data_IF_962898168367
#
_entry.id   IF_962898168367
#
_cell.length_a   1.000
_cell.length_b   1.000
_cell.length_c   1.000
_cell.angle_alpha   90.00
_cell.angle_beta   90.00
_cell.angle_gamma   90.00
#
_symmetry.space_group_name_H-M   'P 1'
#
loop_
_entity.id
_entity.type
_entity.pdbx_description
1 polymer ?
#
# COMPACT_ATOMS: atom_id res chain seq x y z
N UNK A 1 14.76 -21.29 -25.10
CA UNK A 1 13.66 -20.27 -24.45
C UNK A 1 12.69 -20.33 -23.94
N UNK A 2 12.59 -20.40 -22.39
CA UNK A 2 11.68 -21.09 -21.42
C UNK A 2 10.48 -19.97 -21.43
N UNK A 3 9.47 -20.01 -21.86
CA UNK A 3 8.07 -19.51 -22.40
C UNK A 3 7.52 -19.18 -21.17
N UNK A 4 7.53 -18.21 -20.18
CA UNK A 4 6.82 -18.10 -19.25
C UNK A 4 4.87 -17.74 -19.85
N UNK A 5 4.15 -18.75 -19.82
CA UNK A 5 3.04 -18.39 -19.75
C UNK A 5 2.17 -17.70 -18.61
N UNK A 6 1.63 -16.72 -19.11
CA UNK A 6 0.79 -15.88 -17.96
C UNK A 6 -0.35 -16.80 -17.84
N UNK A 7 -0.19 -17.28 -15.77
CA UNK A 7 -1.16 -17.97 -15.07
C UNK A 7 -2.22 -16.95 -15.68
N UNK A 8 -3.13 -16.91 -16.51
CA UNK A 8 -4.61 -16.92 -16.43
C UNK A 8 -5.60 -17.07 -15.65
N UNK A 9 -5.29 -17.14 -14.22
CA UNK A 9 -6.15 -17.45 -13.29
C UNK A 9 -7.68 -16.50 -12.98
N UNK A 10 -8.33 -17.51 -13.26
CA UNK A 10 -10.10 -16.88 -13.40
C UNK A 10 -10.44 -16.70 -12.10
N UNK A 11 -9.74 -15.79 -11.28
CA UNK A 11 -10.40 -15.39 -10.06
C UNK A 11 -10.17 -14.34 -9.69
N UNK A 12 -11.68 -13.08 -9.14
CA UNK A 12 -11.58 -11.77 -9.17
C UNK A 12 -10.31 -11.31 -8.50
N UNK A 13 -9.23 -11.06 -9.45
CA UNK A 13 -8.25 -10.14 -8.53
C UNK A 13 -8.59 -8.52 -8.87
N UNK A 14 -8.43 -8.19 -7.86
CA UNK A 14 -8.86 -6.58 -7.33
C UNK A 14 -8.05 -5.79 -6.84
N UNK A 15 -7.02 -4.86 -8.33
CA UNK A 15 -6.12 -3.81 -8.23
C UNK A 15 -6.54 -2.77 -7.20
N UNK A 16 -5.58 -2.02 -6.29
CA UNK A 16 -6.18 -1.14 -5.85
C UNK A 16 -5.19 -0.22 -6.29
N UNK A 17 -5.80 1.12 -6.86
CA UNK A 17 -5.82 2.31 -7.37
C UNK A 17 -4.69 3.17 -6.67
N UNK A 18 -3.75 3.45 -7.24
CA UNK A 18 -2.44 4.47 -6.51
C UNK A 18 -3.66 5.70 -5.92
N UNK A 19 -2.93 6.32 -4.85
CA UNK A 19 -3.86 7.49 -4.20
C UNK A 19 -2.33 8.41 -3.97
N UNK A 20 -2.66 9.41 -4.94
CA UNK A 20 -1.65 10.62 -4.54
C UNK A 20 -1.62 11.52 -3.64
N UNK A 21 -2.68 11.39 -2.98
CA UNK A 21 -2.97 12.60 -1.82
C UNK A 21 -1.72 12.79 -0.81
N UNK A 22 -1.32 12.20 0.36
CA UNK A 22 -0.58 11.71 0.81
C UNK A 22 0.84 12.50 0.32
N UNK A 23 1.54 11.80 -0.53
CA UNK A 23 2.62 12.07 -1.14
C UNK A 23 2.28 13.66 -1.88
N UNK A 24 1.33 14.35 -2.54
CA UNK A 24 1.12 15.33 -2.25
C UNK A 24 0.86 16.38 -1.35
N UNK A 25 0.24 16.07 -0.53
CA UNK A 25 0.34 17.32 0.95
C UNK A 25 1.51 17.62 1.66
N UNK A 26 2.21 16.31 1.39
CA UNK A 26 3.62 16.31 2.14
C UNK A 26 4.42 17.61 1.25
N UNK A 27 4.45 17.38 -0.25
CA UNK A 27 5.27 18.24 -0.44
C UNK A 27 4.77 19.54 -1.14
N UNK A 28 3.25 20.12 -1.08
CA UNK A 28 2.70 20.94 -0.78
C UNK A 28 2.70 21.75 0.76
N UNK A 29 2.49 21.28 1.79
CA UNK A 29 3.20 21.57 2.76
C UNK A 29 4.61 21.97 2.99
N UNK A 30 5.43 21.47 2.80
CA UNK A 30 6.96 20.97 2.92
C UNK A 30 7.47 22.55 2.20
N UNK A 31 6.58 23.65 1.27
CA UNK A 31 6.57 24.49 0.72
C UNK A 31 7.04 25.77 1.89
N UNK A 32 6.24 26.21 2.57
CA UNK A 32 5.61 26.94 3.66
C UNK A 32 6.68 26.62 4.99
N UNK A 33 6.69 25.67 5.18
CA UNK A 33 7.60 24.88 6.09
C UNK A 33 9.06 25.05 6.25
N UNK A 34 9.61 25.32 4.56
CA UNK A 34 11.03 25.46 4.11
C UNK A 34 11.07 26.52 4.28
N UNK A 35 10.16 27.96 3.96
CA UNK A 35 10.34 29.39 4.23
C UNK A 35 10.96 29.62 6.08
N UNK A 36 10.08 28.66 6.43
CA UNK A 36 9.97 29.29 8.16
C UNK A 36 11.75 27.80 8.50
N UNK A 37 12.02 27.08 8.18
CA UNK A 37 12.70 26.39 8.51
C UNK A 37 13.50 25.29 7.14
N UNK A 38 14.29 25.37 6.20
CA UNK A 38 14.71 25.04 5.16
C UNK A 38 14.82 23.59 5.43
N UNK A 39 15.80 23.50 6.60
CA UNK A 39 15.92 21.98 6.42
C UNK A 39 14.95 21.05 6.94
N UNK A 40 14.11 21.17 7.63
CA UNK A 40 12.99 20.42 8.15
C UNK A 40 11.66 20.41 6.27
N UNK A 41 11.70 21.41 6.13
CA UNK A 41 10.94 21.33 4.75
C UNK A 41 11.41 20.41 3.57
N UNK A 42 12.93 20.77 3.45
CA UNK A 42 13.91 19.96 2.29
C UNK A 42 13.62 18.25 2.80
N UNK A 43 13.72 17.66 4.10
CA UNK A 43 13.20 16.48 4.82
C UNK A 43 12.03 15.62 4.40
N UNK A 44 10.79 16.98 4.44
CA UNK A 44 9.35 16.44 4.09
C UNK A 44 9.08 16.03 3.05
N UNK A 45 9.74 16.91 2.31
CA UNK A 45 10.06 16.92 0.46
C UNK A 45 10.83 15.84 -0.07
N UNK A 46 11.87 15.49 0.40
CA UNK A 46 12.24 14.18 -0.13
C UNK A 46 11.75 13.52 0.98
N UNK A 47 11.29 13.09 1.63
CA UNK A 47 10.19 11.71 2.07
C UNK A 47 8.73 12.27 1.00
N UNK A 48 7.93 13.31 0.63
CA UNK A 48 7.11 13.27 0.02
C UNK A 48 7.43 13.09 -1.26
N UNK A 49 8.39 12.83 -2.01
CA UNK A 49 8.56 12.48 -3.36
C UNK A 49 9.19 11.07 -3.45
N UNK A 50 9.87 10.52 -2.41
CA UNK A 50 9.94 9.06 -2.47
C UNK A 50 8.59 8.60 -1.81
N UNK A 51 7.16 8.51 -1.40
CA UNK A 51 6.27 8.58 -1.03
C UNK A 51 5.54 8.14 -2.73
N UNK A 52 5.43 9.56 -3.72
CA UNK A 52 5.16 9.59 -4.86
C UNK A 52 5.88 8.62 -5.34
N UNK A 53 6.94 8.61 -6.20
CA UNK A 53 8.02 7.14 -6.37
C UNK A 53 6.76 5.87 -6.08
N UNK A 54 7.00 5.89 -5.10
CA UNK A 54 6.39 4.50 -4.30
C UNK A 54 4.74 4.56 -4.79
N UNK A 55 4.39 5.52 -5.08
CA UNK A 55 2.92 5.68 -5.32
C UNK A 55 2.75 5.09 -6.55
N UNK A 56 3.45 5.33 -7.65
CA UNK A 56 3.81 4.89 -8.73
C UNK A 56 3.88 3.92 -9.45
N UNK A 57 5.20 3.33 -8.36
CA UNK A 57 5.60 1.86 -8.49
C UNK A 57 5.11 0.79 -8.15
N UNK A 58 4.57 0.66 -6.81
CA UNK A 58 3.66 -0.10 -6.09
C UNK A 58 2.19 -0.24 -6.51
N UNK A 59 1.72 -1.35 -6.76
CA UNK A 59 0.61 -1.78 -6.80
C UNK A 59 0.66 -3.39 -5.81
N UNK A 60 -0.71 -3.25 -5.38
CA UNK A 60 -1.44 -4.17 -4.26
C UNK A 60 -2.32 -4.70 -5.12
N UNK A 61 -2.55 -6.19 -5.08
CA UNK A 61 -3.81 -6.76 -5.54
C UNK A 61 -4.58 -7.88 -4.95
N UNK A 62 -5.27 -7.92 -4.48
CA UNK A 62 -6.05 -9.02 -3.80
C UNK A 62 -6.50 -9.77 -4.71
N UNK A 63 -6.09 -11.15 -4.25
CA UNK A 63 -6.65 -12.54 -4.88
C UNK A 63 -7.59 -12.97 -3.85
N UNK A 64 -7.84 -14.51 -4.39
CA UNK A 64 -8.69 -14.90 -3.60
C UNK A 64 -8.23 -15.50 -2.51
N UNK A 65 -6.74 -15.57 -2.38
CA UNK A 65 -6.27 -16.48 -1.45
C UNK A 65 -4.61 -15.81 -0.47
N UNK A 66 -4.37 -14.37 -1.43
CA UNK A 66 -3.30 -13.88 -0.79
C UNK A 66 -3.66 -11.88 -1.45
N UNK A 67 -2.26 -11.17 -0.68
CA UNK A 67 -2.52 -9.73 -1.23
C UNK A 67 -0.93 -9.98 -1.93
N UNK A 68 -0.95 -9.93 -3.28
CA UNK A 68 0.31 -9.70 -4.07
C UNK A 68 0.81 -8.30 -3.64
N UNK A 69 1.74 -8.14 -4.04
CA UNK A 69 2.74 -6.70 -3.98
C UNK A 69 3.36 -6.93 -5.56
N UNK A 70 3.18 -6.36 -5.95
CA UNK A 70 3.75 -5.84 -7.54
C UNK A 70 4.87 -4.46 -7.50
N UNK A 71 5.97 -4.34 -7.96
CA UNK A 71 6.42 -3.49 -8.20
C UNK A 71 6.63 -3.30 -9.73
N UNK A 72 6.03 -1.90 -10.33
CA UNK A 72 6.31 -2.36 -12.14
C UNK A 72 6.23 -3.24 -12.86
N UNK A 73 4.97 -3.74 -12.45
CA UNK A 73 4.32 -4.96 -13.01
C UNK A 73 4.62 -6.25 -12.79
N UNK A 74 5.91 -6.05 -11.70
CA UNK A 74 6.68 -7.54 -11.23
C UNK A 74 6.05 -8.17 -10.09
N UNK A 75 5.46 -9.03 -9.33
CA UNK A 75 5.38 -9.69 -8.01
C UNK A 75 6.58 -10.00 -7.58
N UNK A 76 6.64 -8.98 -6.65
CA UNK A 76 7.85 -8.89 -5.48
C UNK A 76 7.46 -9.35 -4.33
N UNK A 77 6.32 -9.79 -3.96
CA UNK A 77 5.90 -10.80 -2.30
C UNK A 77 4.93 -10.78 -3.20
N UNK A 78 4.35 -12.15 -2.23
CA UNK A 78 2.69 -12.41 -2.05
C UNK A 78 2.67 -13.09 -0.26
N UNK A 79 1.55 -12.57 -0.07
CA UNK A 79 1.15 -13.02 1.38
C UNK A 79 0.17 -13.76 1.66
N UNK A 80 -0.09 -15.32 1.66
CA UNK A 80 -1.15 -15.64 2.10
C UNK A 80 -1.91 -15.65 2.89
N UNK A 81 -3.35 -15.44 2.97
CA UNK A 81 -4.26 -15.05 4.06
C UNK A 81 -4.18 -15.94 5.08
N UNK A 82 -3.72 -17.34 4.74
CA UNK A 82 -3.71 -18.74 5.51
C UNK A 82 -2.40 -18.34 6.53
N UNK A 83 -1.85 -17.36 6.31
CA UNK A 83 -0.45 -17.17 7.22
C UNK A 83 -0.88 -15.82 8.06
N UNK A 84 -2.03 -15.07 7.94
CA UNK A 84 -2.35 -13.91 8.73
C UNK A 84 -2.95 -14.18 9.77
N UNK A 85 -2.28 -13.53 11.08
CA UNK A 85 -3.14 -13.20 12.64
C UNK A 85 -4.32 -12.71 12.50
N UNK A 86 -3.90 -10.57 11.70
CA UNK A 86 -4.61 -10.04 12.16
C UNK A 86 -4.07 -9.01 11.49
N UNK A 87 -5.14 -7.62 11.08
CA UNK A 87 -4.84 -6.44 10.42
C UNK A 87 -4.98 -5.18 10.92
N UNK A 88 -4.92 -4.11 10.35
CA UNK A 88 -5.47 -2.92 10.92
C UNK A 88 -5.32 -1.93 10.02
N UNK A 89 -6.04 -1.10 9.70
CA UNK A 89 -5.68 -0.03 9.24
C UNK A 89 -5.82 1.63 10.48
N UNK A 90 -4.82 1.93 10.25
CA UNK A 90 -4.44 3.03 11.26
C UNK A 90 -5.23 4.74 11.08
N UNK A 91 -5.20 5.11 12.03
CA UNK A 91 -5.84 6.85 11.64
C UNK A 91 -7.34 6.88 10.91
N UNK A 92 -8.48 6.53 11.82
CA UNK A 92 -9.84 6.52 10.76
C UNK A 92 -10.59 7.90 10.00
N UNK A 93 -10.05 8.93 10.42
CA UNK A 93 -10.60 9.93 9.56
C UNK A 93 -9.10 10.22 8.16
N UNK A 94 -8.11 9.85 8.57
CA UNK A 94 -7.13 10.09 7.57
C UNK A 94 -6.36 8.71 7.31
N UNK A 95 -6.38 7.71 6.62
CA UNK A 95 -6.25 6.12 6.35
C UNK A 95 -4.65 6.34 5.87
N UNK A 96 -3.80 6.49 6.93
CA UNK A 96 -2.57 6.72 6.33
C UNK A 96 -1.38 5.74 6.18
N UNK A 97 -2.16 4.50 7.36
CA UNK A 97 -0.81 3.76 7.59
C UNK A 97 -2.12 2.25 7.61
N UNK A 98 -1.39 0.89 6.81
CA UNK A 98 -1.89 -0.39 7.15
C UNK A 98 -0.56 -1.11 7.54
N UNK A 99 -1.83 -2.17 8.77
CA UNK A 99 -0.72 -3.22 9.00
C UNK A 99 -1.31 -4.39 8.89
N UNK A 100 -0.40 -5.44 8.66
CA UNK A 100 -1.01 -6.89 9.28
C UNK A 100 0.45 -7.31 9.79
N UNK A 101 -0.32 -8.50 10.04
CA UNK A 101 0.56 -9.71 10.92
C UNK A 101 0.82 -11.19 10.61
N UNK A 102 1.55 -12.11 10.05
CA UNK A 102 1.72 -12.90 9.63
C UNK A 102 2.34 -13.14 10.90
N UNK A 103 2.33 -15.17 10.68
CA UNK A 103 2.86 -16.15 11.78
C UNK A 103 4.17 -15.72 12.12
N UNK A 104 4.67 -15.58 10.86
CA UNK A 104 6.31 -15.55 11.21
C UNK A 104 6.71 -14.00 11.29
N UNK A 105 5.77 -13.27 10.80
CA UNK A 105 6.40 -11.92 10.14
C UNK A 105 5.26 -10.36 10.80
N UNK A 106 5.42 -9.17 10.86
CA UNK A 106 5.21 -8.08 10.66
C UNK A 106 4.86 -6.95 9.75
N UNK A 107 4.48 -6.68 8.76
CA UNK A 107 4.07 -5.12 8.16
C UNK A 107 3.55 -3.69 8.60
N UNK A 108 4.15 -3.05 7.88
CA UNK A 108 3.46 -1.88 7.77
C UNK A 108 3.74 -1.27 6.27
N UNK A 109 2.80 -0.87 5.82
CA UNK A 109 2.68 -0.04 4.20
C UNK A 109 1.58 1.48 4.62
N UNK A 110 2.30 2.62 3.88
CA UNK A 110 1.64 3.35 3.81
C UNK A 110 1.02 3.81 2.93
N UNK A 111 -0.08 3.83 2.97
CA UNK A 111 -1.39 3.46 2.61
C UNK A 111 -1.47 4.93 1.29
N UNK A 112 -0.88 4.46 0.20
CA UNK A 112 -0.34 5.11 -0.83
C UNK A 112 -1.65 4.55 -1.87
N UNK A 113 -2.34 4.30 -1.54
CA UNK A 113 -3.49 3.23 -2.44
C UNK A 113 -4.62 3.53 -2.32
N UNK A 114 -6.35 3.11 -2.98
CA UNK A 114 -7.51 3.61 -2.27
C UNK A 114 -7.74 3.33 -1.38
N UNK A 115 -8.02 3.56 -0.13
CA UNK A 115 -7.88 3.42 1.41
C UNK A 115 -9.18 2.28 1.57
N UNK A 116 -10.31 3.17 0.99
CA UNK A 116 -11.73 2.71 1.00
C UNK A 116 -11.83 1.28 0.16
N UNK A 117 -11.03 1.27 -1.14
CA UNK A 117 -11.18 -0.34 -1.63
C UNK A 117 -10.41 -1.36 -0.46
N UNK A 118 -9.57 -0.79 -0.29
CA UNK A 118 -8.50 -2.17 0.76
C UNK A 118 -9.06 -2.34 2.14
N UNK A 119 -9.85 -1.44 1.94
CA UNK A 119 -10.51 -1.62 3.71
C UNK A 119 -11.88 -2.75 3.33
N UNK A 120 -12.56 -2.52 1.83
CA UNK A 120 -13.71 -3.75 1.70
C UNK A 120 -13.03 -4.48 1.45
N UNK A 121 -11.81 -4.45 0.54
CA UNK A 121 -11.34 -6.27 0.34
C UNK A 121 -10.37 -7.02 1.67
N UNK A 122 -10.40 -6.29 2.66
CA UNK A 122 -9.84 -6.79 3.59
C UNK A 122 -10.98 -7.49 4.73
N UNK A 123 -12.08 -6.75 4.45
CA UNK A 123 -13.20 -6.94 5.38
C UNK A 123 -13.95 -8.44 4.31
N UNK A 124 -13.46 -8.49 3.34
CA UNK A 124 -13.99 -9.30 1.98
C UNK A 124 -13.18 -10.68 2.54
N UNK A 125 -11.89 -10.37 2.52
CA UNK A 125 -11.23 -11.47 2.16
C UNK A 125 -10.58 -12.40 3.38
N UNK A 126 -10.36 -11.69 4.48
CA UNK A 126 -9.59 -11.83 6.22
C UNK A 126 -10.64 -10.71 6.78
N UNK A 127 -11.79 -11.21 7.43
CA UNK A 127 -12.84 -10.45 7.94
C UNK A 127 -12.11 -10.74 9.54
N UNK A 128 -11.98 -9.19 10.23
CA UNK A 128 -11.59 -9.56 11.50
C UNK A 128 -12.79 -10.42 12.65
N UNK A 129 -12.53 -11.96 12.94
CA UNK A 129 -13.53 -11.91 14.42
C UNK A 129 -13.83 -10.79 15.46
N UNK A 130 -15.11 -10.42 15.37
CA UNK A 130 -15.32 -9.22 16.50
C UNK A 130 -15.55 -10.26 17.83
#
# INVERSE_FOLDING_TARGET
MTSVTPSSVTGQTVELAPSYKIPLVLILAAIPIAWLQLWVGLAISVFGLFLMIQTVTIRLQFTETALDVYRSGKLIRNFPYAEWLNWRIFWNPIPILFYFREVKSIHFLPIIFDAKTLKACLEKHYPLVK
#
